data_IF_868646033733
#
_entry.id   IF_868646033733
#
_cell.length_a   1.000
_cell.length_b   1.000
_cell.length_c   1.000
_cell.angle_alpha   90.00
_cell.angle_beta   90.00
_cell.angle_gamma   90.00
#
_symmetry.space_group_name_H-M   'P 1'
#
loop_
_entity.id
_entity.type
_entity.pdbx_description
1 polymer ?
#
# COMPACT_ATOMS: atom_id res chain seq x y z
N UNK A 1 21.12 25.43 -50.72
CA UNK A 1 20.28 25.45 -51.72
C UNK A 1 18.83 25.50 -51.24
N UNK A 2 17.56 26.07 -52.09
CA UNK A 2 16.70 26.50 -51.52
C UNK A 2 15.43 25.74 -51.33
N UNK A 3 14.49 25.67 -50.37
CA UNK A 3 13.35 25.11 -50.10
C UNK A 3 12.26 24.86 -50.91
N UNK A 4 11.77 23.32 -51.32
CA UNK A 4 10.83 23.02 -52.67
C UNK A 4 9.44 24.15 -51.85
N UNK A 5 8.71 23.97 -53.20
CA UNK A 5 7.24 24.84 -52.89
C UNK A 5 6.15 23.28 -53.00
N UNK A 6 5.39 24.11 -52.04
CA UNK A 6 4.06 23.16 -51.69
C UNK A 6 3.13 22.68 -53.10
N UNK A 7 3.37 21.82 -53.37
CA UNK A 7 2.36 21.32 -54.35
C UNK A 7 1.27 21.06 -53.76
N UNK A 8 -0.11 21.49 -54.70
CA UNK A 8 -1.95 21.44 -54.46
C UNK A 8 -2.48 21.88 -53.90
N UNK A 9 -2.61 23.22 -54.15
CA UNK A 9 -3.88 24.15 -54.16
C UNK A 9 -5.14 23.88 -55.87
N UNK A 10 -5.88 23.22 -56.11
CA UNK A 10 -6.24 23.71 -57.06
C UNK A 10 -6.69 24.84 -57.52
N UNK A 11 -6.23 25.07 -58.87
CA UNK A 11 -5.50 26.77 -59.45
C UNK A 11 -7.64 26.83 -59.55
N UNK A 12 -8.20 28.54 -59.53
CA UNK A 12 -8.84 28.91 -59.72
C UNK A 12 -9.97 28.90 -60.98
N UNK A 13 -8.42 28.36 -62.09
CA UNK A 13 -9.46 27.89 -63.76
C UNK A 13 -10.19 26.89 -63.52
N UNK A 14 -9.74 25.66 -62.76
CA UNK A 14 -10.29 24.57 -62.51
C UNK A 14 -11.60 24.35 -61.74
N UNK A 15 -11.74 25.67 -60.72
CA UNK A 15 -13.30 25.82 -59.92
C UNK A 15 -14.02 26.84 -60.73
N UNK A 16 -13.55 27.85 -61.44
CA UNK A 16 -14.05 28.24 -62.50
C UNK A 16 -15.21 27.00 -63.78
N UNK A 17 -13.97 26.32 -64.70
CA UNK A 17 -14.60 25.26 -65.23
C UNK A 17 -15.70 24.23 -64.74
N UNK A 18 -15.57 23.97 -63.34
CA UNK A 18 -16.86 23.03 -62.58
C UNK A 18 -17.77 23.98 -62.38
N UNK A 19 -18.03 25.16 -62.21
CA UNK A 19 -18.82 26.44 -62.04
C UNK A 19 -19.70 26.33 -63.59
N UNK A 20 -18.66 26.66 -64.67
CA UNK A 20 -19.17 26.36 -65.99
C UNK A 20 -20.12 25.13 -66.46
N UNK A 21 -19.66 24.10 -66.31
CA UNK A 21 -20.02 22.99 -66.62
C UNK A 21 -21.58 22.78 -65.50
N UNK A 22 -21.61 23.29 -64.27
CA UNK A 22 -22.61 23.05 -63.91
C UNK A 22 -24.04 24.16 -64.21
N UNK A 23 -23.49 25.27 -64.90
CA UNK A 23 -24.19 26.56 -64.83
C UNK A 23 -24.52 25.96 -66.49
N UNK A 24 -24.00 24.97 -67.51
CA UNK A 24 -24.44 24.40 -68.93
C UNK A 24 -25.11 23.31 -68.68
N UNK A 25 -24.87 22.63 -67.62
CA UNK A 25 -25.77 21.42 -67.39
C UNK A 25 -27.67 21.60 -66.90
N UNK A 26 -27.82 22.90 -65.83
CA UNK A 26 -29.02 23.61 -65.33
C UNK A 26 -29.77 24.25 -66.76
N UNK A 27 -28.81 24.71 -67.85
CA UNK A 27 -29.59 25.44 -68.97
C UNK A 27 -29.43 24.34 -69.75
N UNK A 28 -29.27 22.90 -69.96
CA UNK A 28 -28.86 22.39 -71.12
C UNK A 28 -30.38 21.66 -71.69
N UNK A 29 -31.81 21.90 -70.83
CA UNK A 29 -32.93 21.67 -71.40
C UNK A 29 -33.49 22.84 -71.91
N UNK A 30 -33.38 23.90 -71.96
CA UNK A 30 -33.83 25.30 -72.43
C UNK A 30 -33.26 25.52 -73.54
N UNK A 31 -32.36 25.17 -74.29
CA UNK A 31 -31.41 25.31 -75.62
C UNK A 31 -32.09 25.47 -77.05
N UNK A 32 -33.29 25.01 -77.14
CA UNK A 32 -34.43 24.40 -77.74
C UNK A 32 -35.59 25.31 -78.19
N UNK A 33 -35.05 26.62 -76.82
CA UNK A 33 -36.37 27.33 -76.92
C UNK A 33 -36.00 28.61 -76.92
N UNK A 34 -34.68 29.24 -77.55
CA UNK A 34 -33.72 30.33 -77.39
C UNK A 34 -34.41 31.96 -77.93
N UNK A 35 -35.41 31.29 -78.78
CA UNK A 35 -35.80 32.59 -79.02
C UNK A 35 -36.87 33.63 -78.24
N UNK A 36 -37.67 32.91 -77.10
CA UNK A 36 -38.28 33.59 -76.33
C UNK A 36 -37.64 34.79 -75.19
N UNK A 37 -37.98 35.78 -75.31
CA UNK A 37 -37.59 37.11 -74.32
C UNK A 37 -38.06 36.54 -72.87
N UNK A 38 -38.97 36.07 -72.03
CA UNK A 38 -39.52 35.24 -71.36
C UNK A 38 -38.08 34.26 -70.37
N UNK A 39 -37.78 33.56 -71.64
CA UNK A 39 -36.86 32.34 -71.31
C UNK A 39 -35.69 32.81 -71.60
N UNK A 40 -34.96 33.79 -71.78
CA UNK A 40 -33.69 34.21 -71.84
C UNK A 40 -33.83 35.46 -70.76
N UNK A 41 -34.67 36.14 -69.95
CA UNK A 41 -35.06 36.74 -68.39
C UNK A 41 -34.53 35.71 -67.70
N UNK A 42 -35.33 34.21 -67.74
CA UNK A 42 -35.88 33.00 -66.65
C UNK A 42 -33.81 32.50 -66.74
N UNK A 43 -33.14 32.47 -67.22
CA UNK A 43 -32.44 32.04 -67.95
C UNK A 43 -31.04 33.02 -66.40
N UNK A 44 -31.46 34.06 -66.95
CA UNK A 44 -30.55 35.24 -66.58
C UNK A 44 -30.88 35.36 -64.75
N UNK A 45 -32.05 35.29 -64.07
CA UNK A 45 -32.35 34.97 -63.30
C UNK A 45 -31.96 33.93 -62.54
N UNK A 46 -31.81 32.94 -62.79
CA UNK A 46 -31.14 31.39 -61.89
C UNK A 46 -29.69 31.75 -62.19
N UNK A 47 -29.29 32.07 -63.39
CA UNK A 47 -27.54 32.42 -63.28
C UNK A 47 -27.34 33.48 -62.10
N UNK A 48 -28.32 34.69 -62.02
CA UNK A 48 -27.83 35.52 -60.31
C UNK A 48 -27.51 34.97 -59.08
N UNK A 49 -29.33 33.83 -58.85
CA UNK A 49 -29.20 33.31 -58.03
C UNK A 49 -27.89 32.11 -57.50
N UNK A 50 -27.62 31.08 -58.38
CA UNK A 50 -26.66 30.60 -58.05
C UNK A 50 -24.97 31.09 -57.63
N UNK A 51 -24.90 32.20 -58.28
CA UNK A 51 -23.34 32.79 -57.92
C UNK A 51 -23.13 33.68 -56.83
N UNK A 52 -24.36 34.54 -56.48
CA UNK A 52 -24.44 35.46 -55.46
C UNK A 52 -24.91 35.24 -54.05
N UNK A 53 -26.05 34.12 -53.95
CA UNK A 53 -26.74 34.12 -52.87
C UNK A 53 -26.28 33.13 -51.79
N UNK A 54 -25.95 32.04 -52.73
CA UNK A 54 -24.92 31.31 -51.27
C UNK A 54 -23.66 31.70 -50.96
N UNK A 55 -23.11 32.43 -51.68
CA UNK A 55 -21.51 32.78 -50.36
C UNK A 55 -21.99 34.06 -50.05
N UNK A 56 -23.14 35.19 -49.75
CA UNK A 56 -23.12 35.84 -48.92
C UNK A 56 -24.04 35.26 -47.85
N UNK A 57 -25.09 34.47 -47.78
CA UNK A 57 -25.72 33.34 -46.52
C UNK A 57 -24.30 32.20 -45.91
N UNK A 58 -23.78 31.95 -46.82
CA UNK A 58 -22.47 31.29 -45.95
C UNK A 58 -21.39 32.49 -45.15
N UNK A 59 -21.47 33.41 -45.78
CA UNK A 59 -20.75 34.66 -44.78
C UNK A 59 -21.53 35.29 -44.00
N UNK A 60 -23.00 36.02 -44.40
CA UNK A 60 -23.87 36.20 -42.89
C UNK A 60 -23.55 34.88 -42.17
N UNK A 61 -23.98 33.46 -42.46
CA UNK A 61 -24.14 32.39 -41.45
C UNK A 61 -22.70 32.62 -40.41
N UNK A 62 -21.40 32.75 -40.87
CA UNK A 62 -19.84 32.60 -40.36
C UNK A 62 -20.31 33.75 -39.61
N UNK A 63 -20.47 35.12 -39.72
CA UNK A 63 -20.46 36.13 -39.20
C UNK A 63 -21.61 36.00 -37.88
N UNK A 64 -22.33 35.30 -38.01
CA UNK A 64 -23.17 35.16 -36.79
C UNK A 64 -22.79 34.29 -36.26
N UNK A 65 -22.11 32.98 -36.44
CA UNK A 65 -21.10 32.02 -35.78
C UNK A 65 -20.54 32.44 -34.76
N UNK A 66 -19.49 33.58 -35.43
CA UNK A 66 -18.90 34.19 -34.78
C UNK A 66 -18.34 35.35 -33.97
N UNK A 67 -20.08 35.95 -34.02
CA UNK A 67 -20.51 36.88 -33.33
C UNK A 67 -21.13 35.84 -31.59
N UNK A 68 -21.76 34.96 -32.10
CA UNK A 68 -22.67 33.72 -31.22
C UNK A 68 -20.99 33.31 -30.49
N UNK A 69 -20.04 32.81 -30.89
CA UNK A 69 -18.53 32.06 -30.25
C UNK A 69 -18.03 32.92 -29.14
N UNK A 70 -18.20 35.06 -30.11
CA UNK A 70 -17.69 35.70 -29.30
C UNK A 70 -18.13 36.07 -27.77
N UNK A 71 -19.62 36.08 -27.92
CA UNK A 71 -20.56 36.52 -26.39
C UNK A 71 -20.47 34.82 -25.89
N UNK A 72 -20.11 33.58 -26.19
CA UNK A 72 -20.21 32.48 -25.19
C UNK A 72 -18.85 32.72 -24.69
N UNK A 73 -18.03 33.19 -25.56
CA UNK A 73 -16.23 33.10 -24.46
C UNK A 73 -16.47 34.41 -23.62
N UNK A 74 -17.09 35.79 -23.77
CA UNK A 74 -17.49 36.96 -22.69
C UNK A 74 -18.37 36.11 -22.04
N UNK A 75 -19.46 35.66 -22.10
CA UNK A 75 -20.25 35.04 -21.19
C UNK A 75 -20.09 34.04 -19.89
N UNK A 76 -18.83 33.22 -20.97
CA UNK A 76 -17.79 32.36 -19.80
C UNK A 76 -17.04 33.04 -18.83
N UNK A 77 -16.40 34.41 -19.55
CA UNK A 77 -15.58 35.08 -19.19
C UNK A 77 -16.39 36.10 -17.75
N UNK A 78 -17.13 36.52 -18.11
CA UNK A 78 -18.25 37.21 -17.02
C UNK A 78 -18.59 36.15 -15.78
N UNK A 79 -19.22 35.23 -16.48
CA UNK A 79 -19.60 33.76 -15.60
C UNK A 79 -18.01 33.40 -14.47
N UNK A 80 -17.11 33.41 -15.34
CA UNK A 80 -15.64 33.09 -14.51
C UNK A 80 -15.41 34.12 -13.11
N UNK A 81 -15.50 35.41 -13.52
CA UNK A 81 -15.55 36.59 -13.01
C UNK A 81 -16.69 36.81 -11.61
N UNK A 82 -18.12 36.22 -11.90
CA UNK A 82 -19.40 35.99 -10.82
C UNK A 82 -19.08 34.83 -9.97
N UNK A 83 -18.44 34.08 -10.35
CA UNK A 83 -18.10 32.24 -9.48
C UNK A 83 -16.29 33.47 -8.51
N UNK A 84 -16.92 34.44 -8.05
CA UNK A 84 -15.83 34.70 -6.95
C UNK A 84 -15.34 33.86 -6.06
N UNK A 85 -13.44 33.68 -6.20
CA UNK A 85 -13.27 32.63 -5.43
C UNK A 85 -13.65 32.86 -3.57
N UNK A 86 -14.08 31.49 -3.20
CA UNK A 86 -15.01 31.45 -2.26
C UNK A 86 -13.40 31.14 -1.29
N UNK A 87 -13.57 31.38 0.14
CA UNK A 87 -12.17 31.03 0.99
C UNK A 87 -12.52 29.87 1.45
N UNK A 88 -11.40 29.21 1.13
CA UNK A 88 -10.74 27.54 1.40
C UNK A 88 -10.76 27.87 2.83
N UNK A 89 -11.74 26.62 3.69
CA UNK A 89 -11.99 26.41 4.89
C UNK A 89 -10.90 24.89 5.32
N UNK A 90 -10.00 25.13 6.10
CA UNK A 90 -9.14 23.95 6.64
C UNK A 90 -9.74 23.42 7.69
N UNK A 91 -9.67 21.69 7.68
CA UNK A 91 -10.11 21.00 8.40
C UNK A 91 -9.42 21.00 10.04
N UNK A 92 -9.84 20.81 10.74
CA UNK A 92 -9.09 21.02 12.37
C UNK A 92 -8.07 19.71 11.95
N UNK A 93 -6.71 20.35 13.10
CA UNK A 93 -6.00 19.73 13.09
C UNK A 93 -4.73 19.44 11.24
N UNK A 94 -5.21 20.54 10.60
CA UNK A 94 -4.08 20.36 9.46
C UNK A 94 -3.57 22.36 9.42
N UNK A 95 -2.44 22.22 9.11
CA UNK A 95 -1.42 23.64 9.01
C UNK A 95 -1.88 24.16 7.73
N UNK A 96 -2.70 25.68 8.06
CA UNK A 96 -3.18 26.07 6.84
C UNK A 96 -1.87 26.15 5.90
N UNK A 97 -0.88 26.28 6.45
CA UNK A 97 0.25 26.84 5.30
C UNK A 97 1.14 25.85 4.71
N UNK A 98 0.47 24.56 4.85
CA UNK A 98 0.49 23.30 4.05
C UNK A 98 -0.23 23.32 2.96
N UNK A 99 -1.58 24.10 2.97
CA UNK A 99 -2.45 23.89 1.38
C UNK A 99 -1.70 25.16 0.29
N UNK A 100 -2.08 24.98 -0.70
CA UNK A 100 -2.03 25.91 -1.67
C UNK A 100 -3.29 27.18 -1.28
N UNK A 101 -2.39 28.35 -1.41
CA UNK A 101 -3.63 29.37 -1.79
C UNK A 101 -4.49 29.62 -2.80
N UNK A 102 -5.59 29.50 -2.70
CA UNK A 102 -6.31 29.42 -3.91
C UNK A 102 -6.35 30.56 -4.70
N UNK A 103 -6.38 31.84 -3.99
CA UNK A 103 -6.20 33.19 -4.39
C UNK A 103 -4.82 33.17 -4.84
N UNK A 104 -3.74 32.91 -4.30
CA UNK A 104 -2.65 32.50 -5.37
C UNK A 104 -2.53 31.58 -6.56
N UNK A 105 -3.19 30.45 -6.65
CA UNK A 105 -3.19 30.10 -7.89
C UNK A 105 -4.07 30.62 -8.99
N UNK A 106 -4.78 31.95 -8.33
CA UNK A 106 -5.40 32.51 -9.78
C UNK A 106 -5.07 33.88 -9.54
N UNK A 107 -3.83 34.44 -9.10
CA UNK A 107 -2.51 35.50 -9.87
C UNK A 107 -3.85 36.29 -8.85
N UNK A 108 -4.63 36.17 -7.91
CA UNK A 108 -5.22 37.51 -7.04
C UNK A 108 -4.66 37.70 -5.47
N UNK A 109 -4.26 36.56 -4.99
CA UNK A 109 -3.57 36.85 -3.61
C UNK A 109 -2.46 38.31 -3.23
N UNK A 110 -3.66 39.13 -2.72
CA UNK A 110 -2.63 40.61 -2.37
C UNK A 110 -1.75 40.73 -0.89
N UNK A 111 -2.02 39.15 -0.12
CA UNK A 111 -1.36 38.60 1.16
C UNK A 111 -0.18 38.18 1.03
N UNK A 112 0.69 38.05 -0.15
CA UNK A 112 2.49 37.27 -0.20
C UNK A 112 2.54 36.61 0.90
N UNK A 113 3.92 37.09 1.29
CA UNK A 113 4.62 36.00 2.14
C UNK A 113 3.88 36.05 3.96
N UNK A 114 2.86 36.89 3.90
CA UNK A 114 2.40 36.99 4.89
C UNK A 114 0.30 36.34 5.11
N UNK A 115 0.13 35.64 3.53
CA UNK A 115 -0.82 34.43 3.41
C UNK A 115 -0.68 33.16 4.58
N UNK A 116 -1.98 33.24 5.12
CA UNK A 116 -2.23 31.83 5.81
C UNK A 116 -1.75 30.46 4.99
N UNK A 117 -2.15 30.74 3.46
CA UNK A 117 -1.98 29.45 2.78
C UNK A 117 -0.98 29.62 2.37
N UNK A 118 0.24 28.32 1.79
CA UNK A 118 1.00 28.47 0.80
C UNK A 118 1.00 29.32 -0.45
N UNK A 119 2.41 29.42 -0.44
CA UNK A 119 2.44 30.10 -1.99
C UNK A 119 3.16 29.41 -2.94
N UNK A 120 3.51 28.24 -2.66
CA UNK A 120 4.70 27.38 -3.49
C UNK A 120 3.54 26.61 -4.24
N UNK A 121 3.76 26.51 -5.73
CA UNK A 121 2.97 25.60 -6.57
C UNK A 121 3.40 24.03 -6.39
N UNK A 122 4.40 24.00 -5.78
CA UNK A 122 4.58 22.73 -5.42
C UNK A 122 3.55 21.86 -4.32
N UNK A 123 3.55 22.59 -3.38
CA UNK A 123 2.37 22.19 -1.81
C UNK A 123 1.12 21.49 -2.63
N UNK A 124 0.15 21.91 -4.07
CA UNK A 124 -0.63 22.00 -4.58
C UNK A 124 -0.48 20.51 -5.45
N UNK A 125 0.68 19.70 -5.83
CA UNK A 125 0.47 18.89 -6.51
C UNK A 125 -0.13 17.94 -5.61
N UNK A 126 -1.10 17.37 -5.74
CA UNK A 126 -1.53 16.14 -5.80
C UNK A 126 -1.09 15.15 -6.87
N UNK A 127 0.11 14.93 -6.29
CA UNK A 127 0.71 13.59 -7.53
C UNK A 127 -0.37 12.36 -7.40
N UNK A 128 -0.92 12.21 -8.64
CA UNK A 128 -1.87 10.68 -8.87
C UNK A 128 -0.82 9.63 -8.78
N UNK A 129 -0.80 9.25 -7.24
CA UNK A 129 0.02 7.75 -7.15
C UNK A 129 -0.67 7.13 -8.33
N UNK A 130 -0.02 6.55 -8.99
CA UNK A 130 0.39 5.54 -10.56
C UNK A 130 -0.23 4.49 -9.80
N UNK A 131 -1.37 3.63 -9.92
CA UNK A 131 -1.92 2.65 -9.21
C UNK A 131 -0.64 1.39 -9.80
N UNK A 132 -0.66 0.44 -8.52
CA UNK A 132 0.50 -0.50 -8.60
C UNK A 132 0.28 -1.37 -9.44
N UNK A 133 -0.89 -1.98 -9.70
CA UNK A 133 -1.94 -3.06 -9.89
C UNK A 133 -1.99 -3.02 -11.12
N UNK A 134 -2.07 -1.67 -11.98
CA UNK A 134 -2.41 -1.12 -13.31
C UNK A 134 -1.29 -0.90 -13.94
N UNK A 135 -1.04 -1.90 -14.99
CA UNK A 135 -0.20 -1.52 -16.00
C UNK A 135 -0.42 -0.24 -17.13
N UNK A 136 0.48 0.51 -17.42
CA UNK A 136 -0.16 1.90 -17.93
C UNK A 136 0.22 1.67 -19.75
N UNK A 137 0.55 0.40 -19.83
CA UNK A 137 0.89 0.01 -21.72
C UNK A 137 -0.50 -0.98 -21.92
N UNK A 138 -1.21 -1.03 -20.97
CA UNK A 138 -2.37 -1.66 -21.11
C UNK A 138 -3.43 -0.60 -21.35
N UNK A 139 -3.74 0.63 -20.51
CA UNK A 139 -4.07 1.33 -20.46
C UNK A 139 -3.88 2.44 -22.19
N UNK A 140 -2.77 2.35 -22.57
CA UNK A 140 -2.06 2.94 -23.83
C UNK A 140 -3.03 2.23 -25.02
N UNK A 141 -2.66 0.83 -24.94
CA UNK A 141 -2.99 0.13 -25.78
C UNK A 141 -5.03 -0.05 -25.81
N UNK A 142 -6.00 0.28 -24.99
CA UNK A 142 -6.80 0.41 -25.29
C UNK A 142 -7.42 1.33 -25.62
N UNK A 143 -6.94 2.75 -25.76
CA UNK A 143 -6.94 3.90 -26.04
C UNK A 143 -6.59 3.93 -27.68
N UNK A 144 -5.89 2.99 -27.86
CA UNK A 144 -5.16 2.79 -29.60
C UNK A 144 -6.07 2.57 -30.24
N UNK A 145 -7.40 2.40 -30.34
CA UNK A 145 -8.46 1.77 -31.35
C UNK A 145 -8.36 2.56 -32.91
N UNK A 146 -8.33 1.30 -33.77
CA UNK A 146 -7.99 1.57 -35.36
C UNK A 146 -8.80 2.90 -35.76
N UNK A 147 -9.94 3.09 -35.28
CA UNK A 147 -10.33 4.18 -35.81
C UNK A 147 -9.64 5.59 -35.29
N UNK A 148 -8.45 5.79 -34.54
CA UNK A 148 -7.55 6.71 -34.49
C UNK A 148 -6.44 7.00 -34.93
N UNK A 149 -5.82 6.01 -36.12
CA UNK A 149 -4.77 5.30 -37.12
C UNK A 149 -4.54 5.95 -38.39
N UNK A 150 -3.54 6.83 -38.38
CA UNK A 150 -3.16 7.32 -39.80
C UNK A 150 -2.63 6.90 -40.60
N UNK A 151 -3.12 7.24 -41.83
CA UNK A 151 -2.01 5.92 -43.05
C UNK A 151 -0.91 5.32 -42.98
N UNK A 152 -0.07 6.42 -41.87
CA UNK A 152 1.39 6.25 -41.97
C UNK A 152 1.57 5.60 -40.92
N UNK A 153 1.10 5.40 -39.95
CA UNK A 153 0.77 4.45 -38.65
C UNK A 153 0.29 2.94 -39.32
N UNK A 154 -0.95 2.73 -40.08
CA UNK A 154 -0.91 1.78 -40.85
C UNK A 154 -0.19 1.13 -41.86
N UNK A 155 0.51 2.10 -42.36
CA UNK A 155 1.65 1.55 -43.21
C UNK A 155 2.86 1.03 -42.26
N UNK A 156 2.93 1.18 -41.13
CA UNK A 156 4.07 1.08 -40.04
C UNK A 156 3.89 -0.47 -39.03
N UNK A 157 2.53 -0.35 -39.29
CA UNK A 157 2.18 -1.80 -38.45
C UNK A 157 2.31 -2.63 -39.79
N UNK A 158 1.65 -2.81 -40.97
CA UNK A 158 2.15 -3.38 -42.19
C UNK A 158 3.75 -3.96 -42.01
N UNK A 159 4.61 -2.73 -42.03
CA UNK A 159 5.77 -3.59 -42.07
C UNK A 159 6.13 -4.23 -40.76
N UNK A 160 5.52 -4.16 -39.49
CA UNK A 160 6.57 -4.69 -38.17
C UNK A 160 5.51 -5.70 -38.22
N UNK A 161 4.17 -6.44 -39.30
CA UNK A 161 3.65 -7.43 -38.77
C UNK A 161 4.59 -9.06 -39.59
N UNK A 162 5.31 -8.40 -40.83
CA UNK A 162 6.43 -9.45 -41.12
C UNK A 162 7.58 -9.88 -40.60
N UNK A 163 7.52 -9.49 -39.30
CA UNK A 163 9.02 -10.12 -37.82
C UNK A 163 8.06 -10.65 -37.24
N UNK A 164 9.01 -11.29 -36.58
CA UNK A 164 8.53 -12.23 -35.17
C UNK A 164 8.16 -11.31 -33.93
N UNK A 165 7.15 -10.59 -33.87
CA UNK A 165 6.82 -9.82 -32.75
C UNK A 165 7.29 -10.31 -31.15
N UNK A 166 8.63 -9.44 -30.57
CA UNK A 166 9.00 -9.61 -29.48
C UNK A 166 7.52 -9.71 -28.56
N UNK A 167 7.01 -10.76 -27.99
CA UNK A 167 6.03 -10.76 -26.93
C UNK A 167 6.62 -10.64 -25.73
N UNK A 168 5.30 -9.31 -25.00
CA UNK A 168 5.40 -9.01 -23.95
C UNK A 168 5.43 -10.65 -22.96
N UNK A 169 6.04 -10.66 -21.70
CA UNK A 169 6.13 -11.57 -20.71
C UNK A 169 5.53 -11.43 -19.39
N UNK A 170 4.20 -11.79 -19.04
CA UNK A 170 3.65 -11.88 -17.76
C UNK A 170 4.42 -11.96 -16.68
N UNK A 171 5.55 -12.29 -17.13
CA UNK A 171 6.29 -12.17 -15.37
C UNK A 171 6.66 -10.63 -15.16
N UNK A 172 7.13 -10.29 -13.91
CA UNK A 172 6.63 -9.01 -13.90
C UNK A 172 8.32 -8.67 -13.35
N UNK A 173 8.54 -7.48 -13.40
CA UNK A 173 9.89 -7.13 -13.55
C UNK A 173 10.96 -7.02 -12.10
N UNK A 174 12.15 -7.47 -12.65
CA UNK A 174 12.78 -8.04 -10.84
C UNK A 174 13.15 -6.49 -10.55
N UNK A 175 13.49 -5.29 -11.26
CA UNK A 175 13.82 -3.90 -11.07
C UNK A 175 12.82 -3.28 -10.41
N UNK A 176 11.57 -3.56 -11.63
CA UNK A 176 10.33 -3.13 -10.65
C UNK A 176 9.59 -3.76 -9.34
N UNK A 177 10.00 -5.35 -8.51
CA UNK A 177 9.92 -5.69 -7.59
C UNK A 177 10.73 -4.43 -6.57
N UNK A 178 12.34 -4.63 -7.19
CA UNK A 178 13.28 -3.91 -6.29
C UNK A 178 12.79 -2.65 -6.05
N UNK A 179 12.33 -1.63 -6.69
CA UNK A 179 11.80 -0.78 -6.77
C UNK A 179 10.68 -0.10 -5.91
N UNK A 180 9.75 -1.13 -6.20
CA UNK A 180 8.64 -1.18 -5.40
C UNK A 180 8.95 -1.12 -3.88
N UNK A 181 9.86 -2.68 -3.47
CA UNK A 181 10.56 -2.23 -2.25
C UNK A 181 11.28 -1.44 -1.33
N UNK A 182 11.56 -0.84 -2.39
CA UNK A 182 12.58 0.55 -1.80
C UNK A 182 11.93 1.68 -1.51
N UNK A 183 11.01 2.01 -2.23
CA UNK A 183 9.54 2.64 -2.01
C UNK A 183 9.92 4.25 -3.24
N UNK A 184 10.49 3.74 -4.17
CA UNK A 184 11.38 4.43 -5.31
C UNK A 184 10.62 4.17 -6.63
N UNK A 185 9.48 3.60 -6.50
CA UNK A 185 8.31 3.41 -7.60
C UNK A 185 7.37 4.19 -7.37
N UNK A 186 7.52 5.49 -8.48
CA UNK A 186 6.74 6.43 -8.32
C UNK A 186 6.47 6.88 -10.05
N UNK A 187 6.07 8.44 -10.22
CA UNK A 187 5.70 8.85 -11.75
C UNK A 187 6.85 9.09 -12.29
N UNK A 188 7.91 9.36 -11.72
CA UNK A 188 9.39 9.57 -12.53
C UNK A 188 10.47 8.25 -12.66
N UNK A 189 9.71 6.96 -12.30
CA UNK A 189 10.22 5.55 -12.00
C UNK A 189 10.42 5.21 -13.21
N UNK A 190 11.50 5.02 -13.88
CA UNK A 190 11.69 4.46 -15.53
C UNK A 190 12.61 3.19 -15.14
N UNK A 191 12.16 2.20 -15.41
CA UNK A 191 12.87 0.68 -15.24
C UNK A 191 14.25 0.36 -16.56
N UNK A 192 15.01 0.17 -15.78
CA UNK A 192 16.91 0.02 -16.34
C UNK A 192 16.44 -0.51 -17.18
N UNK A 193 15.43 -1.48 -17.13
CA UNK A 193 15.38 -2.58 -18.28
C UNK A 193 14.80 -2.31 -19.46
N UNK A 194 15.01 -1.18 -19.67
CA UNK A 194 14.09 -0.54 -21.14
C UNK A 194 12.79 0.12 -21.38
N UNK A 195 12.79 0.81 -19.57
CA UNK A 195 11.46 2.00 -19.11
C UNK A 195 10.20 1.44 -19.82
N UNK A 196 9.89 1.55 -20.55
CA UNK A 196 8.71 1.60 -21.10
C UNK A 196 8.82 0.19 -22.19
N UNK A 197 9.19 -0.16 -22.94
CA UNK A 197 9.59 -1.53 -23.57
C UNK A 197 10.63 -2.77 -23.18
N UNK A 198 10.49 -2.73 -21.92
CA UNK A 198 10.51 -3.55 -20.66
C UNK A 198 9.66 -4.40 -21.04
N UNK A 199 10.63 -5.69 -21.67
CA UNK A 199 9.67 -6.95 -21.67
C UNK A 199 8.84 -7.46 -20.64
N UNK A 200 9.11 -7.55 -19.56
CA UNK A 200 8.51 -7.52 -17.93
C UNK A 200 7.46 -6.75 -17.84
N UNK A 201 6.14 -7.18 -17.01
CA UNK A 201 5.37 -6.45 -16.65
C UNK A 201 5.85 -5.35 -15.19
N UNK A 202 5.16 -4.57 -15.24
CA UNK A 202 5.67 -2.89 -14.32
C UNK A 202 4.40 -2.87 -13.23
N UNK A 203 3.39 -4.07 -13.06
CA UNK A 203 2.40 -3.94 -12.01
C UNK A 203 2.72 -5.23 -10.74
N UNK A 204 2.27 -5.28 -10.33
CA UNK A 204 2.22 -6.21 -9.06
C UNK A 204 1.31 -7.64 -9.66
N UNK A 205 1.68 -8.97 -9.32
CA UNK A 205 0.70 -9.28 -9.75
C UNK A 205 -0.81 -9.51 -8.60
N UNK A 206 -1.81 -10.09 -9.43
CA UNK A 206 -3.49 -9.51 -8.28
C UNK A 206 -3.20 -9.97 -6.90
N UNK A 207 -3.08 -9.97 -6.09
CA UNK A 207 -3.24 -10.55 -4.76
C UNK A 207 -1.56 -10.53 -4.19
N UNK A 208 -0.83 -9.74 -4.54
CA UNK A 208 0.34 -9.77 -4.29
C UNK A 208 0.82 -8.45 -3.02
N UNK A 209 0.71 -8.35 -1.16
CA UNK A 209 0.41 -7.30 -0.72
C UNK A 209 2.48 -7.28 -0.40
N UNK A 210 2.70 -6.46 -0.63
CA UNK A 210 3.87 -5.94 0.24
C UNK A 210 4.07 -6.03 1.49
N UNK A 211 4.64 -6.51 2.10
CA UNK A 211 5.54 -6.65 3.31
C UNK A 211 5.78 -4.83 3.88
N UNK A 212 5.34 -5.28 4.70
CA UNK A 212 5.98 -3.41 5.30
C UNK A 212 7.50 -3.67 5.89
N UNK A 213 8.07 -2.91 5.61
CA UNK A 213 9.69 -2.32 6.35
C UNK A 213 9.55 -2.97 7.56
N UNK A 214 8.78 -2.80 8.33
CA UNK A 214 8.50 -3.26 9.72
C UNK A 214 8.33 -4.83 9.62
N UNK A 215 7.21 -5.63 9.21
CA UNK A 215 7.57 -6.77 8.85
C UNK A 215 8.59 -7.55 8.54
N UNK A 216 9.30 -6.99 7.54
CA UNK A 216 10.42 -7.49 6.68
C UNK A 216 11.22 -7.41 7.99
N UNK A 217 11.35 -5.99 8.82
CA UNK A 217 12.53 -6.51 10.19
C UNK A 217 11.80 -7.34 11.25
N UNK A 218 11.00 -7.37 11.59
CA UNK A 218 10.47 -8.55 12.31
C UNK A 218 10.78 -9.79 12.04
N UNK A 219 10.90 -10.40 10.83
CA UNK A 219 10.91 -11.14 9.97
C UNK A 219 12.03 -11.84 10.33
N UNK A 220 13.58 -10.64 9.74
CA UNK A 220 14.93 -10.88 9.82
C UNK A 220 15.30 -11.10 11.16
N UNK A 221 15.10 -10.37 12.47
CA UNK A 221 15.27 -10.11 13.96
C UNK A 221 14.10 -11.52 14.72
N UNK A 222 13.51 -12.29 13.77
CA UNK A 222 12.66 -14.37 14.17
C UNK A 222 13.80 -14.47 13.58
N UNK A 223 14.29 -14.72 12.24
CA UNK A 223 15.21 -15.17 12.06
C UNK A 223 16.40 -15.32 12.86
N UNK A 224 16.77 -14.21 12.85
CA UNK A 224 17.92 -14.04 14.09
C UNK A 224 18.19 -14.62 15.22
N UNK A 225 16.96 -14.62 15.70
CA UNK A 225 16.43 -15.05 17.33
C UNK A 225 15.98 -16.41 17.22
N UNK A 226 16.18 -16.95 16.31
CA UNK A 226 15.65 -18.82 15.98
C UNK A 226 17.05 -19.50 16.34
N UNK A 227 17.37 -20.35 17.88
CA UNK A 227 18.20 -21.11 17.17
C UNK A 227 18.48 -21.65 16.43
N UNK A 228 19.67 -21.50 15.85
CA UNK A 228 20.61 -22.44 14.77
C UNK A 228 20.88 -23.79 15.25
N UNK A 229 20.65 -23.66 16.58
CA UNK A 229 21.29 -25.32 16.62
C UNK A 229 19.89 -25.90 17.66
N UNK A 230 19.43 -26.98 17.42
CA UNK A 230 18.60 -28.04 17.93
C UNK A 230 19.49 -28.14 19.36
N UNK A 231 18.15 -28.55 20.60
CA UNK A 231 18.77 -28.65 21.97
C UNK A 231 19.63 -29.83 21.99
N UNK A 232 19.08 -30.52 20.86
CA UNK A 232 19.84 -31.98 20.98
C UNK A 232 21.23 -31.61 20.42
N UNK A 233 21.28 -31.06 19.28
CA UNK A 233 22.27 -30.59 18.50
C UNK A 233 23.61 -29.83 19.84
N UNK A 234 23.02 -28.80 20.23
CA UNK A 234 23.69 -28.19 21.49
C UNK A 234 24.19 -29.47 22.59
N UNK A 235 23.41 -30.68 23.20
CA UNK A 235 23.64 -31.14 24.38
C UNK A 235 24.78 -32.33 23.15
N UNK A 236 24.68 -32.40 22.05
CA UNK A 236 25.93 -33.78 21.57
C UNK A 236 27.46 -32.71 21.16
N UNK A 237 27.70 -31.55 20.86
CA UNK A 237 28.79 -31.04 20.91
C UNK A 237 29.55 -30.71 22.15
N UNK A 238 28.18 -30.89 23.26
CA UNK A 238 29.21 -30.27 24.81
C UNK A 238 29.33 -31.25 25.33
N UNK A 239 28.25 -32.24 25.13
CA UNK A 239 28.77 -33.95 25.35
C UNK A 239 30.18 -33.94 24.95
N UNK A 240 30.24 -33.85 23.90
CA UNK A 240 31.63 -34.55 23.36
C UNK A 240 32.92 -33.85 23.77
N UNK A 241 32.66 -32.48 24.26
CA UNK A 241 33.40 -31.78 24.79
C UNK A 241 34.47 -31.99 26.27
N UNK A 242 33.34 -32.88 26.77
CA UNK A 242 33.87 -33.46 28.13
C UNK A 242 34.63 -34.72 28.32
N UNK A 243 35.54 -34.32 29.05
CA UNK A 243 36.51 -35.46 29.40
C UNK A 243 36.00 -36.90 30.10
N UNK A 244 35.90 -38.13 29.13
CA UNK A 244 35.34 -39.06 30.19
C UNK A 244 35.89 -39.82 31.08
N UNK A 245 36.84 -39.52 31.04
CA UNK A 245 37.75 -39.85 32.10
C UNK A 245 37.92 -39.24 33.79
N UNK A 246 37.08 -38.27 33.91
CA UNK A 246 36.48 -37.29 35.01
C UNK A 246 35.26 -37.41 35.44
N UNK A 247 34.35 -38.03 34.94
CA UNK A 247 32.84 -38.23 35.35
C UNK A 247 33.18 -39.14 36.89
N UNK A 248 32.50 -38.33 37.56
CA UNK A 248 31.94 -39.07 38.74
C UNK A 248 30.56 -40.30 38.97
N UNK A 249 30.60 -41.32 38.64
CA UNK A 249 29.67 -41.84 38.96
C UNK A 249 27.80 -42.22 39.50
N UNK A 250 27.09 -41.60 39.37
CA UNK A 250 25.98 -41.37 39.81
C UNK A 250 25.53 -42.65 40.84
N UNK A 251 26.02 -42.52 41.84
CA UNK A 251 25.63 -43.39 43.05
C UNK A 251 24.54 -42.79 44.09
N UNK A 252 23.88 -43.64 44.78
CA UNK A 252 22.38 -42.73 45.64
C UNK A 252 23.95 -41.82 46.67
N UNK A 253 24.68 -42.06 46.83
CA UNK A 253 25.84 -40.70 48.04
C UNK A 253 26.39 -39.75 47.07
N UNK A 254 26.93 -39.92 45.67
CA UNK A 254 26.76 -38.68 44.54
C UNK A 254 26.05 -37.63 44.38
N UNK A 255 24.64 -38.93 44.57
CA UNK A 255 23.87 -37.86 44.09
C UNK A 255 23.05 -36.96 44.87
N UNK A 256 23.00 -37.71 46.44
CA UNK A 256 22.57 -37.27 47.53
C UNK A 256 23.55 -35.78 47.70
N UNK A 257 24.44 -36.08 48.15
CA UNK A 257 25.53 -34.92 47.74
C UNK A 257 25.36 -33.77 46.79
N UNK A 258 25.17 -33.86 45.06
CA UNK A 258 25.44 -32.99 44.27
C UNK A 258 23.44 -32.72 44.54
N UNK A 259 22.40 -32.81 45.35
CA UNK A 259 21.47 -32.64 45.27
C UNK A 259 21.41 -31.42 46.20
N UNK A 260 22.30 -31.88 47.35
CA UNK A 260 22.73 -30.71 48.78
C UNK A 260 23.09 -29.69 47.74
N UNK A 261 24.18 -29.64 46.97
CA UNK A 261 24.70 -28.90 46.84
C UNK A 261 23.95 -27.81 45.50
N UNK A 262 23.17 -28.11 44.66
CA UNK A 262 22.42 -27.60 43.87
C UNK A 262 21.68 -26.78 44.82
N UNK A 263 20.73 -27.41 45.68
CA UNK A 263 19.30 -26.96 46.29
C UNK A 263 20.42 -25.82 47.30
N UNK A 264 21.80 -26.11 47.96
CA UNK A 264 22.62 -24.28 48.25
C UNK A 264 22.58 -23.23 47.24
N UNK A 265 22.97 -24.10 46.18
CA UNK A 265 23.22 -23.01 44.90
C UNK A 265 22.46 -22.21 44.56
N UNK A 266 20.65 -22.91 44.64
CA UNK A 266 19.91 -22.24 44.33
C UNK A 266 19.33 -21.03 45.05
N UNK A 267 19.55 -21.48 46.54
CA UNK A 267 19.30 -20.40 47.85
C UNK A 267 20.12 -19.45 47.91
N UNK A 268 21.86 -19.95 47.70
CA UNK A 268 22.61 -18.80 47.34
C UNK A 268 21.70 -17.83 46.03
N UNK A 269 21.67 -18.27 45.04
CA UNK A 269 21.17 -17.20 44.05
C UNK A 269 20.14 -17.11 43.75
N UNK A 270 18.91 -17.02 44.98
CA UNK A 270 17.97 -17.01 45.67
C UNK A 270 18.04 -15.36 46.30
N UNK A 271 18.79 -15.60 47.24
CA UNK A 271 19.68 -14.30 48.66
C UNK A 271 19.86 -13.29 47.56
N UNK A 272 20.94 -13.97 46.57
CA UNK A 272 21.81 -12.89 45.57
C UNK A 272 21.14 -11.98 44.79
N UNK A 273 19.69 -12.82 44.61
CA UNK A 273 18.92 -11.70 43.34
C UNK A 273 17.84 -11.34 44.22
N UNK A 274 17.50 -11.33 45.45
CA UNK A 274 16.76 -10.56 46.64
C UNK A 274 17.68 -9.18 47.15
N UNK A 275 19.11 -9.57 47.18
CA UNK A 275 20.13 -8.32 48.15
C UNK A 275 20.37 -7.73 46.50
N UNK A 276 20.50 -7.96 45.37
CA UNK A 276 20.55 -7.35 44.37
C UNK A 276 19.62 -6.15 43.84
N UNK A 277 18.34 -6.13 44.87
CA UNK A 277 17.51 -5.09 44.63
C UNK A 277 16.20 -5.59 43.19
N UNK A 278 16.84 -6.00 42.65
CA UNK A 278 16.19 -6.04 41.35
C UNK A 278 15.04 -7.23 41.01
N UNK A 279 14.48 -7.42 42.01
CA UNK A 279 12.97 -8.08 42.71
C UNK A 279 12.17 -6.99 43.48
N UNK A 280 11.20 -6.55 42.44
CA UNK A 280 9.85 -6.05 42.98
C UNK A 280 9.05 -7.34 44.35
N UNK A 281 8.80 -6.21 45.44
CA UNK A 281 8.60 -7.02 46.35
C UNK A 281 7.16 -7.71 46.36
N UNK A 282 6.32 -8.66 46.47
CA UNK A 282 5.32 -9.19 46.57
C UNK A 282 4.18 -8.02 47.26
N UNK A 283 3.15 -8.58 47.22
CA UNK A 283 1.82 -7.70 48.27
C UNK A 283 2.44 -8.44 49.60
N UNK A 284 2.21 -10.09 49.58
CA UNK A 284 2.46 -10.69 50.79
C UNK A 284 3.42 -9.98 51.82
N UNK A 285 5.24 -10.14 50.74
CA UNK A 285 6.15 -9.54 51.52
C UNK A 285 5.82 -7.85 51.90
N UNK A 286 5.01 -7.19 51.44
CA UNK A 286 5.71 -5.86 51.62
C UNK A 286 4.42 -5.65 53.43
N UNK A 287 3.36 -6.49 52.85
CA UNK A 287 2.38 -6.56 53.99
C UNK A 287 3.27 -7.23 55.58
N UNK A 288 3.81 -7.93 55.22
CA UNK A 288 4.68 -8.65 56.37
C UNK A 288 6.43 -7.60 56.95
N UNK A 289 6.64 -7.18 55.43
CA UNK A 289 7.82 -6.18 56.46
C UNK A 289 6.78 -4.75 56.91
N UNK A 290 5.66 -4.37 56.48
CA UNK A 290 5.08 -3.42 56.82
C UNK A 290 4.55 -3.41 58.80
N UNK A 291 3.66 -4.69 58.69
CA UNK A 291 3.30 -5.34 59.92
C UNK A 291 4.24 -5.91 60.79
N UNK A 292 5.48 -6.09 60.74
CA UNK A 292 6.62 -7.18 61.74
C UNK A 292 6.74 -5.94 63.12
N UNK A 293 6.40 -4.57 62.63
CA UNK A 293 6.61 -4.20 64.38
C UNK A 293 5.41 -3.33 64.79
N UNK A 294 4.32 -3.58 64.24
CA UNK A 294 3.19 -3.16 64.46
C UNK A 294 2.23 -4.20 64.54
N UNK A 295 2.13 -4.47 66.37
CA UNK A 295 0.78 -5.22 66.50
C UNK A 295 -0.58 -4.49 66.23
N UNK A 296 -1.31 -5.68 65.14
CA UNK A 296 -2.29 -5.14 64.76
C UNK A 296 -3.17 -4.52 65.43
N UNK A 297 -3.84 -3.74 66.03
CA UNK A 297 -5.13 -3.12 67.22
C UNK A 297 -5.78 -2.81 65.97
N UNK A 298 -7.20 -3.67 66.23
CA UNK A 298 -8.71 -3.20 65.53
C UNK A 298 -9.19 -2.01 66.18
N UNK A 299 -9.09 -1.10 65.60
CA UNK A 299 -9.94 0.00 65.58
C UNK A 299 -10.66 0.17 64.57
N UNK A 300 -12.21 -0.52 64.61
CA UNK A 300 -12.84 -0.75 63.99
C UNK A 300 -13.89 1.08 63.22
N UNK A 301 -13.08 1.38 62.51
CA UNK A 301 -14.07 2.55 61.22
C UNK A 301 -14.52 1.62 60.80
N UNK A 302 -16.03 1.89 61.10
CA UNK A 302 -17.35 1.07 60.56
C UNK A 302 -17.58 0.97 59.33
N UNK A 303 -16.93 1.58 58.05
CA UNK A 303 -17.06 1.42 56.70
C UNK A 303 -16.43 0.66 55.67
N UNK A 304 -15.86 0.11 56.78
CA UNK A 304 -14.95 -1.80 56.24
C UNK A 304 -15.85 -2.62 55.94
N UNK A 305 -15.78 -3.13 54.65
CA UNK A 305 -16.47 -3.85 53.79
C UNK A 305 -15.99 -5.71 54.06
N UNK A 306 -16.77 -6.05 55.57
CA UNK A 306 -17.27 -7.78 55.92
C UNK A 306 -16.94 -8.41 54.42
N UNK A 307 -16.38 -9.21 53.85
CA UNK A 307 -15.73 -9.98 53.19
C UNK A 307 -15.95 -11.65 53.79
N UNK A 308 -16.14 -11.72 55.27
CA UNK A 308 -15.75 -12.83 55.84
C UNK A 308 -17.24 -13.75 55.24
N UNK A 309 -18.19 -13.75 55.11
CA UNK A 309 -19.55 -14.61 54.34
C UNK A 309 -19.23 -15.05 53.17
N UNK A 310 -17.88 -14.04 52.03
CA UNK A 310 -18.03 -14.60 50.97
C UNK A 310 -16.68 -15.36 51.21
N UNK A 311 -15.97 -15.31 52.07
CA UNK A 311 -14.57 -16.31 51.89
C UNK A 311 -15.50 -17.69 52.86
N UNK A 312 -16.20 -17.43 53.48
CA UNK A 312 -16.72 -19.06 53.85
C UNK A 312 -17.32 -19.83 52.78
N UNK A 313 -18.62 -19.06 51.72
CA UNK A 313 -18.81 -19.61 50.91
C UNK A 313 -18.34 -19.91 49.97
N UNK A 314 -16.91 -20.23 49.68
CA UNK A 314 -16.01 -20.12 48.47
C UNK A 314 -15.60 -21.84 48.75
N UNK A 315 -16.12 -22.48 47.53
CA UNK A 315 -15.77 -24.07 47.52
C UNK A 315 -14.74 -24.18 48.13
N UNK A 316 -14.63 -25.48 49.61
CA UNK A 316 -13.44 -26.07 49.92
C UNK A 316 -12.90 -26.83 48.75
N UNK A 317 -11.60 -26.82 48.64
CA UNK A 317 -10.72 -26.87 47.53
C UNK A 317 -10.09 -28.40 47.59
N UNK A 318 -10.17 -28.71 48.73
CA UNK A 318 -9.67 -30.16 49.67
C UNK A 318 -10.39 -31.58 48.90
N UNK A 319 -9.97 -31.46 48.08
CA UNK A 319 -10.66 -32.95 47.01
C UNK A 319 -9.54 -33.66 47.86
N UNK A 320 -10.10 -34.92 48.33
CA UNK A 320 -9.25 -35.98 48.86
C UNK A 320 -8.73 -36.60 47.58
N UNK A 321 -9.09 -36.45 46.85
CA UNK A 321 -8.66 -37.36 45.14
C UNK A 321 -7.35 -36.50 44.69
N UNK A 322 -7.21 -35.12 45.22
CA UNK A 322 -5.68 -34.33 44.80
C UNK A 322 -5.24 -34.50 45.86
N UNK A 323 -3.40 -34.69 44.98
CA UNK A 323 -2.68 -34.99 46.34
C UNK A 323 -1.95 -33.50 46.51
N UNK A 324 -2.37 -32.96 47.43
CA UNK A 324 -2.11 -31.22 48.31
C UNK A 324 -0.55 -31.59 48.53
N UNK A 325 0.52 -31.17 48.01
CA UNK A 325 1.92 -30.82 48.19
C UNK A 325 2.26 -29.62 49.13
N UNK A 326 0.89 -28.90 49.43
CA UNK A 326 1.32 -27.36 50.41
C UNK A 326 1.70 -26.16 49.89
N UNK A 327 3.22 -25.98 50.50
CA UNK A 327 4.36 -25.18 49.44
C UNK A 327 4.98 -25.97 48.95
N UNK A 328 5.40 -27.01 48.07
CA UNK A 328 5.96 -27.69 47.37
C UNK A 328 7.36 -28.24 48.01
N UNK A 329 7.68 -27.52 49.52
CA UNK A 329 8.71 -28.18 49.94
C UNK A 329 9.09 -29.46 50.22
N UNK A 330 8.58 -30.54 50.59
CA UNK A 330 8.45 -31.69 50.96
C UNK A 330 7.71 -32.57 49.93
N UNK A 331 7.57 -32.38 49.17
CA UNK A 331 6.74 -32.86 47.68
C UNK A 331 7.40 -33.80 47.46
N UNK A 332 9.30 -33.95 48.06
CA UNK A 332 9.93 -35.21 47.58
C UNK A 332 9.91 -36.63 48.55
N UNK A 333 9.85 -35.65 49.88
CA UNK A 333 10.05 -37.04 50.73
C UNK A 333 9.04 -37.98 51.04
N UNK A 334 7.48 -37.37 50.18
CA UNK A 334 6.61 -38.32 50.68
C UNK A 334 6.68 -40.09 49.16
N UNK A 335 7.45 -39.42 48.16
CA UNK A 335 7.94 -40.60 47.17
C UNK A 335 9.04 -41.58 48.20
N UNK A 336 9.54 -41.14 49.23
CA UNK A 336 10.84 -41.66 50.04
C UNK A 336 10.09 -42.94 50.60
N UNK A 337 9.21 -42.07 51.50
CA UNK A 337 8.33 -43.11 52.40
C UNK A 337 7.68 -44.31 52.05
N UNK A 338 6.78 -44.44 50.72
CA UNK A 338 6.46 -45.12 49.97
C UNK A 338 7.45 -46.56 50.08
N UNK A 339 8.89 -46.23 49.34
CA UNK A 339 9.76 -47.60 49.50
C UNK A 339 10.26 -48.02 50.67
N UNK A 340 9.84 -47.74 51.71
CA UNK A 340 10.20 -48.88 52.99
C UNK A 340 9.75 -50.62 52.47
N UNK A 341 10.48 -50.95 51.57
CA UNK A 341 11.37 -52.19 51.31
C UNK A 341 9.54 -53.22 51.72
N UNK A 342 9.75 -54.23 50.55
CA UNK A 342 9.55 -55.87 50.11
C UNK A 342 10.81 -56.34 50.58
N UNK A 343 11.76 -56.76 51.52
CA UNK A 343 12.52 -57.45 52.02
C UNK A 343 12.82 -58.83 50.69
N UNK A 344 14.03 -58.53 50.54
CA UNK A 344 14.54 -58.78 49.10
C UNK A 344 15.75 -60.48 49.60
N UNK A 345 15.63 -60.44 50.99
CA UNK A 345 16.13 -61.80 51.78
C UNK A 345 15.09 -62.97 52.32
N UNK A 346 14.15 -62.88 51.67
CA UNK A 346 12.78 -63.82 51.78
C UNK A 346 13.57 -64.68 50.84
N UNK A 347 13.54 -64.61 49.28
CA UNK A 347 13.40 -65.17 48.31
C UNK A 347 14.41 -66.66 47.62
N UNK A 348 15.57 -66.80 48.91
CA UNK A 348 16.80 -67.10 48.72
C UNK A 348 17.06 -68.60 49.21
N UNK A 349 15.69 -68.75 50.32
CA UNK A 349 15.52 -70.60 50.75
C UNK A 349 14.59 -71.41 50.15
N UNK A 350 14.17 -71.56 49.16
CA UNK A 350 13.07 -72.32 48.46
C UNK A 350 13.35 -72.85 46.91
N UNK A 351 14.78 -71.97 46.68
CA UNK A 351 15.85 -72.97 45.49
C UNK A 351 16.83 -73.90 45.70
N UNK A 352 16.83 -74.92 46.75
CA UNK A 352 17.69 -75.63 46.45
C UNK A 352 17.35 -77.25 46.86
N UNK A 353 16.52 -78.19 46.51
CA UNK A 353 16.15 -79.36 46.91
C UNK A 353 16.40 -80.18 45.67
#
# INVERSE_FOLDING_TARGET
MPPKKKANQPSDKNKAKAKAKSAEDKTFGLKNKNKSKRVQQQINQIKAGVDGGMAKKKEAEAKRKAEEKKAQEDAKREAAALFGIQQQKVPFGVDPKSILCEFFKNGVCTKGNKCKFSHDPNVGRKVAKKDLYTDSREEEKEQDTMDNWDEEKLRKVILSKHGNPKTTTDKVCKFFIDAVENGKYGWFWVCPNGGNECKYRHSLPPGFVLKTKEQKKLERLAAENEPKITLEEFLELERSKLDKSKFTPITIESFAKWKKEQLDKKQNQKKENERGGKRILTGREVILEKFSDKYYTEEDDGDTWDLSQFKSNLPDTSDENIKDYGDGSNAQEFYQQNDETPNLEAAKTEVTA
#
